data_IF_011573276521
#
_entry.id   IF_011573276521
#
_cell.length_a   1.000
_cell.length_b   1.000
_cell.length_c   1.000
_cell.angle_alpha   90.00
_cell.angle_beta   90.00
_cell.angle_gamma   90.00
#
_symmetry.space_group_name_H-M   'P 1'
#
loop_
_entity.id
_entity.type
_entity.pdbx_description
1 polymer ?
#
# COMPACT_ATOMS: atom_id res chain seq x y z
N UNK A 1 16.31 -5.38 0.18
CA UNK A 1 15.06 -4.66 -0.49
C UNK A 1 15.12 -4.77 -1.48
N UNK A 2 14.09 -4.85 -1.90
CA UNK A 2 13.55 -4.27 -3.62
C UNK A 2 12.76 -3.35 -3.21
N UNK A 3 13.06 -2.29 -4.34
CA UNK A 3 12.24 -1.10 -4.37
C UNK A 3 10.83 -1.21 -4.76
N UNK A 4 10.39 -1.57 -6.26
CA UNK A 4 9.36 -2.14 -6.86
C UNK A 4 8.52 -3.20 -6.18
N UNK A 5 8.96 -4.06 -5.47
CA UNK A 5 8.35 -5.06 -4.59
C UNK A 5 8.16 -4.47 -3.26
N UNK A 6 8.82 -3.86 -2.36
CA UNK A 6 8.39 -3.76 -1.09
C UNK A 6 8.48 -2.17 -0.76
N UNK A 7 8.35 -1.42 -1.05
CA UNK A 7 8.15 -0.17 -1.65
C UNK A 7 6.66 0.16 -2.39
N UNK A 8 6.06 -0.33 -2.84
CA UNK A 8 5.34 -0.77 -3.24
C UNK A 8 4.17 -1.55 -2.10
N UNK A 9 4.65 -2.53 -1.56
CA UNK A 9 3.99 -3.34 -0.61
C UNK A 9 3.38 -2.07 0.67
N UNK A 10 4.79 -1.57 1.11
CA UNK A 10 4.58 -0.35 1.90
C UNK A 10 3.87 0.43 1.73
N UNK A 11 3.82 1.42 0.47
CA UNK A 11 2.22 2.62 0.56
C UNK A 11 1.56 2.13 0.04
N UNK A 12 1.13 0.75 -0.62
CA UNK A 12 -0.28 0.54 -0.61
C UNK A 12 -0.93 -0.15 0.79
N UNK A 13 0.54 -0.82 1.73
CA UNK A 13 -0.53 -1.16 3.24
C UNK A 13 -0.75 0.38 3.91
N UNK A 14 -0.08 1.36 3.61
CA UNK A 14 -0.53 2.50 4.77
C UNK A 14 -1.90 3.55 4.27
N UNK A 15 -2.09 3.35 2.53
CA UNK A 15 -3.30 3.41 2.20
C UNK A 15 -4.04 2.99 2.54
N UNK A 16 -4.30 1.40 2.51
CA UNK A 16 -4.71 0.37 2.53
C UNK A 16 -5.17 0.61 4.09
N UNK A 17 -4.35 0.81 5.47
CA UNK A 17 -4.87 0.94 6.42
C UNK A 17 -5.59 2.52 6.48
N UNK A 18 -5.00 3.30 5.92
CA UNK A 18 -6.20 4.46 6.19
C UNK A 18 -7.93 4.36 5.62
N UNK A 19 -7.96 3.98 4.37
CA UNK A 19 -8.57 3.55 3.42
C UNK A 19 -9.90 2.67 4.54
N UNK A 20 -9.40 1.38 5.08
CA UNK A 20 -10.14 1.22 5.84
C UNK A 20 -10.84 1.48 6.91
N UNK A 21 -10.37 2.23 7.70
CA UNK A 21 -10.68 3.00 8.71
C UNK A 21 -11.71 4.19 8.09
N UNK A 22 -11.64 4.79 7.32
CA UNK A 22 -12.57 5.76 6.21
C UNK A 22 -13.60 4.69 5.96
N UNK A 23 -14.00 3.59 5.40
CA UNK A 23 -14.60 2.99 4.96
C UNK A 23 -15.54 2.18 6.29
N UNK A 24 -14.90 2.09 7.89
CA UNK A 24 -15.35 1.72 8.66
C UNK A 24 -15.35 -0.16 9.17
N UNK A 25 -14.70 -0.80 8.32
CA UNK A 25 -14.12 -2.25 8.18
C UNK A 25 -13.14 -2.41 8.31
N UNK A 26 -12.87 -3.35 9.19
CA UNK A 26 -11.30 -4.23 9.85
C UNK A 26 -10.74 -4.58 8.65
N UNK A 27 -9.13 -4.83 8.72
CA UNK A 27 -8.58 -5.40 8.28
C UNK A 27 -8.91 -6.90 7.72
N UNK A 28 -9.34 -7.59 9.04
CA UNK A 28 -9.52 -8.75 8.90
C UNK A 28 -10.26 -8.97 8.59
N UNK A 29 -11.73 -8.63 8.19
CA UNK A 29 -12.93 -8.64 7.94
C UNK A 29 -13.14 -8.58 6.04
N UNK A 30 -11.98 -8.13 5.89
CA UNK A 30 -12.33 -7.24 4.54
C UNK A 30 -11.96 -8.23 3.48
N UNK A 31 -12.74 -8.98 2.30
CA UNK A 31 -12.12 -9.26 1.19
C UNK A 31 -11.59 -8.51 0.28
N UNK A 32 -10.11 -8.53 0.06
CA UNK A 32 -9.33 -8.32 -0.98
C UNK A 32 -9.25 -8.86 -2.11
N UNK A 33 -9.31 -8.79 -3.58
CA UNK A 33 -8.83 -9.18 -4.77
C UNK A 33 -7.42 -8.37 -5.21
N UNK A 34 -6.23 -9.27 -5.64
CA UNK A 34 -5.40 -8.82 -5.95
C UNK A 34 -5.54 -9.25 -7.65
N UNK A 35 -5.25 -8.64 -8.57
CA UNK A 35 -5.05 -9.04 -10.14
C UNK A 35 -3.65 -8.41 -10.48
N UNK A 36 -2.76 -9.77 -10.61
CA UNK A 36 -1.75 -9.34 -11.10
C UNK A 36 -0.74 -10.34 -10.06
N UNK A 37 0.18 -11.50 -10.37
CA UNK A 37 0.89 -12.23 -9.64
C UNK A 37 2.03 -12.33 -9.59
N UNK A 38 2.54 -11.36 -9.94
CA UNK A 38 4.51 -11.00 -10.02
C UNK A 38 5.13 -10.70 -8.81
N UNK A 39 5.88 -10.00 -8.46
CA UNK A 39 6.87 -10.25 -7.54
C UNK A 39 6.62 -8.93 -6.14
N UNK A 40 5.38 -7.89 -7.33
CA UNK A 40 5.05 -6.71 -6.24
C UNK A 40 3.58 -7.23 -5.90
N UNK A 41 3.19 -7.96 -6.65
CA UNK A 41 1.93 -8.29 -5.97
C UNK A 41 1.86 -9.26 -4.88
N UNK A 42 2.93 -10.25 -5.05
CA UNK A 42 3.42 -11.39 -3.94
C UNK A 42 3.81 -10.21 -2.94
N UNK A 43 4.59 -9.26 -2.89
CA UNK A 43 5.10 -8.46 -1.84
C UNK A 43 4.02 -7.78 -1.21
N UNK A 44 3.18 -7.51 -1.39
CA UNK A 44 2.00 -6.87 -1.21
C UNK A 44 1.45 -7.49 -0.42
N UNK A 45 0.56 -9.05 -0.79
CA UNK A 45 -0.34 -9.82 -0.40
C UNK A 45 0.24 -10.36 0.96
N UNK A 46 1.72 -10.75 0.96
CA UNK A 46 2.63 -11.17 1.63
C UNK A 46 2.01 -9.84 2.94
N UNK A 47 2.63 -8.49 3.09
CA UNK A 47 2.34 -8.04 3.97
C UNK A 47 1.10 -7.54 4.39
N UNK A 48 -0.19 -7.56 3.50
CA UNK A 48 -1.32 -7.63 3.90
C UNK A 48 -2.18 -8.49 4.80
N UNK A 49 -0.86 -9.80 4.74
CA UNK A 49 -1.64 -11.31 5.16
C UNK A 49 -0.88 -10.52 6.88
N UNK A 50 0.38 -10.09 7.02
CA UNK A 50 1.46 -9.74 8.06
C UNK A 50 0.53 -8.96 8.98
N UNK A 51 -0.60 -7.61 8.11
CA UNK A 51 -1.49 -6.85 8.82
C UNK A 51 -2.97 -7.29 9.19
N UNK A 52 -2.95 -8.83 8.99
CA UNK A 52 -4.12 -9.60 9.02
C UNK A 52 -5.18 -9.86 8.56
N UNK A 53 -5.00 -9.40 7.20
CA UNK A 53 -6.05 -9.90 5.72
C UNK A 53 -6.29 -11.02 5.91
N UNK A 54 -7.31 -11.83 5.97
CA UNK A 54 -7.62 -12.96 6.14
C UNK A 54 -8.59 -13.58 4.74
N UNK A 55 -8.75 -12.73 4.11
CA UNK A 55 -9.81 -13.20 3.20
C UNK A 55 -8.99 -12.20 1.61
N UNK A 56 -7.77 -12.92 1.45
CA UNK A 56 -7.51 -12.08 -0.18
C UNK A 56 -7.47 -13.51 -1.29
N UNK A 57 -7.65 -12.84 -2.31
CA UNK A 57 -8.08 -13.99 -3.19
C UNK A 57 -7.07 -13.10 -4.40
N UNK A 58 -6.31 -14.32 -4.90
CA UNK A 58 -5.54 -13.66 -6.32
C UNK A 58 -5.27 -14.23 -7.46
N UNK A 59 -5.52 -13.13 -8.16
CA UNK A 59 -5.48 -13.67 -9.57
C UNK A 59 -4.57 -13.02 -10.73
N UNK A 60 -4.10 -14.57 -11.73
CA UNK A 60 -2.49 -13.98 -12.47
C UNK A 60 -3.21 -14.23 -14.16
N UNK A 61 -2.44 -13.91 -15.00
CA UNK A 61 -2.98 -14.45 -16.73
C UNK A 61 -3.98 -15.49 -16.47
N UNK A 62 -4.09 -16.21 -15.81
CA UNK A 62 -5.36 -17.21 -16.42
C UNK A 62 -6.12 -17.57 -14.97
N UNK A 63 -6.44 -16.49 -14.62
CA UNK A 63 -7.97 -16.17 -13.29
C UNK A 63 -6.93 -16.42 -12.36
N UNK A 64 -8.35 -16.62 -11.29
CA UNK A 64 -8.17 -17.49 -10.05
C UNK A 64 -6.64 -17.99 -9.90
N UNK A 65 -5.80 -18.13 -8.88
CA UNK A 65 -5.13 -18.84 -8.14
C UNK A 65 -6.02 -19.40 -7.07
N UNK A 66 -6.72 -20.89 -7.84
CA UNK A 66 -7.45 -21.72 -7.04
C UNK A 66 -6.80 -22.66 -7.15
N UNK A 67 -7.50 -23.91 -6.11
CA UNK A 67 -6.46 -25.62 -5.92
C UNK A 67 -6.99 -26.28 -7.51
N UNK A 68 -7.49 -26.01 -8.32
CA UNK A 68 -7.72 -27.03 -9.58
C UNK A 68 -6.35 -26.53 -10.39
N UNK A 69 -5.91 -25.91 -9.95
CA UNK A 69 -4.56 -25.26 -11.01
C UNK A 69 -3.64 -26.34 -10.76
N UNK A 70 -3.06 -26.65 -12.26
CA UNK A 70 -1.78 -27.40 -11.95
C UNK A 70 -0.47 -26.66 -12.30
N UNK A 71 -0.62 -25.56 -13.13
CA UNK A 71 0.54 -24.47 -13.83
C UNK A 71 1.23 -23.64 -12.45
N UNK A 72 0.64 -24.13 -11.19
CA UNK A 72 1.15 -22.72 -10.26
C UNK A 72 2.60 -23.30 -10.25
N UNK A 73 3.47 -21.98 -10.10
CA UNK A 73 4.59 -21.67 -9.57
C UNK A 73 4.94 -21.79 -7.89
N UNK A 74 5.64 -22.03 -6.93
CA UNK A 74 6.08 -22.31 -5.80
C UNK A 74 6.08 -20.84 -5.28
N UNK A 75 5.89 -19.83 -6.11
CA UNK A 75 5.37 -18.57 -5.05
C UNK A 75 3.58 -18.39 -5.31
N UNK A 76 3.56 -18.97 -5.92
CA UNK A 76 1.55 -18.68 -6.15
C UNK A 76 1.33 -19.52 -5.42
N UNK A 77 1.84 -20.73 -5.56
CA UNK A 77 1.28 -21.47 -4.49
C UNK A 77 0.48 -21.15 -3.03
N UNK A 78 1.43 -20.18 -2.59
CA UNK A 78 1.25 -19.14 -1.18
C UNK A 78 -0.48 -18.92 -1.33
N UNK A 79 -0.50 -18.56 -2.56
CA UNK A 79 -1.97 -17.50 -2.49
C UNK A 79 -2.81 -18.60 -3.23
N UNK A 80 -3.16 -19.45 -2.96
CA UNK A 80 -4.16 -20.32 -3.57
C UNK A 80 -4.85 -20.49 -1.95
N UNK A 81 -6.56 -19.63 -2.99
CA UNK A 81 -7.27 -19.52 -2.22
C UNK A 81 -8.21 -20.84 -1.27
N UNK A 82 -8.65 -20.25 -0.19
CA UNK A 82 -8.99 -21.17 0.46
C UNK A 82 -10.93 -21.79 0.32
N UNK A 83 -11.00 -20.54 -0.40
CA UNK A 83 -12.31 -20.77 -0.99
C UNK A 83 -12.47 -21.58 -2.27
N UNK A 84 -14.19 -21.82 -2.34
CA UNK A 84 -14.78 -22.61 -4.27
C UNK A 84 -14.25 -21.21 -5.05
N UNK A 85 -13.73 -20.40 -4.87
CA UNK A 85 -13.93 -19.64 -6.06
C UNK A 85 -12.96 -19.61 -7.19
N UNK A 86 -13.42 -19.39 -8.32
CA UNK A 86 -12.86 -20.08 -9.52
C UNK A 86 -12.57 -18.65 -10.70
N UNK A 87 -13.65 -18.07 -10.60
CA UNK A 87 -13.62 -16.85 -11.79
C UNK A 87 -13.18 -15.47 -11.17
N UNK A 88 -13.06 -14.58 -12.04
CA UNK A 88 -12.99 -13.37 -11.52
C UNK A 88 -13.85 -12.79 -10.82
N UNK A 89 -15.30 -12.86 -11.50
CA UNK A 89 -16.57 -12.55 -11.32
C UNK A 89 -16.97 -12.83 -9.68
N UNK A 90 -16.80 -13.96 -9.41
CA UNK A 90 -16.95 -14.45 -8.02
C UNK A 90 -15.84 -13.57 -7.14
N UNK A 91 -14.74 -13.45 -7.59
CA UNK A 91 -13.50 -12.85 -6.69
C UNK A 91 -14.04 -11.28 -6.46
N UNK A 92 -14.64 -11.05 -7.60
CA UNK A 92 -14.71 -9.53 -7.47
C UNK A 92 -16.18 -8.93 -6.32
N UNK A 93 -16.66 -10.32 -6.50
CA UNK A 93 -18.36 -10.26 -5.96
C UNK A 93 -18.00 -9.68 -4.29
N UNK A 94 -19.09 -8.39 -3.72
CA UNK A 94 -18.71 -7.67 -2.49
C UNK A 94 -17.42 -7.75 -2.15
N UNK A 95 -16.10 -7.94 -3.07
CA UNK A 95 -15.47 -7.04 -2.28
C UNK A 95 -15.19 -5.99 -1.75
N UNK A 96 -14.57 -5.69 -0.79
CA UNK A 96 -13.85 -4.20 -0.51
C UNK A 96 -12.87 -3.31 -0.79
N UNK A 97 -11.90 -4.29 -1.60
CA UNK A 97 -10.58 -3.87 -1.99
C UNK A 97 -10.28 -4.56 -3.37
N UNK A 98 -9.87 -4.17 -4.59
CA UNK A 98 -8.53 -4.50 -5.48
C UNK A 98 -7.74 -3.71 -5.63
N UNK A 99 -6.74 -4.52 -5.73
CA UNK A 99 -5.06 -3.97 -6.04
C UNK A 99 -5.10 -4.37 -7.36
N UNK A 100 -4.85 -4.16 -8.32
CA UNK A 100 -4.37 -4.19 -9.89
C UNK A 100 -2.91 -3.94 -9.51
N UNK A 101 -1.91 -4.52 -10.02
CA UNK A 101 -0.48 -4.74 -10.23
C UNK A 101 -0.53 -5.02 -11.71
N UNK A 102 -0.83 -5.24 -12.36
CA UNK A 102 -0.96 -5.76 -13.43
C UNK A 102 -0.46 -5.03 -14.91
N UNK A 103 -1.97 -4.64 -16.17
CA UNK A 103 -1.46 -4.12 -17.10
C UNK A 103 -2.80 -3.75 -17.43
N UNK A 104 -3.47 -2.44 -18.25
CA UNK A 104 -4.42 -2.36 -18.52
C UNK A 104 -5.81 -2.99 -19.55
N UNK A 105 -6.91 -2.90 -18.64
CA UNK A 105 -8.08 -3.80 -19.09
C UNK A 105 -7.90 -5.24 -18.39
N UNK A 106 -6.93 -5.65 -17.45
CA UNK A 106 -7.29 -6.61 -17.09
C UNK A 106 -8.18 -7.11 -16.09
N UNK A 107 -9.01 -6.04 -14.71
CA UNK A 107 -10.29 -6.29 -14.81
C UNK A 107 -11.00 -4.77 -15.79
N UNK A 108 -12.30 -4.96 -15.53
CA UNK A 108 -12.95 -3.74 -16.12
C UNK A 108 -13.70 -3.44 -15.16
N UNK A 109 -14.40 -2.05 -15.50
CA UNK A 109 -15.98 -1.15 -15.04
C UNK A 109 -16.99 -2.80 -14.26
N UNK A 110 -17.42 -3.56 -15.23
CA UNK A 110 -18.40 -4.57 -14.85
C UNK A 110 -17.86 -5.44 -13.60
N UNK A 111 -16.36 -5.45 -13.65
CA UNK A 111 -15.75 -6.43 -11.95
C UNK A 111 -15.97 -5.07 -10.87
N UNK A 112 -15.58 -4.04 -11.15
CA UNK A 112 -15.76 -2.85 -10.23
C UNK A 112 -17.31 -3.08 -9.76
N UNK A 113 -18.44 -2.71 -10.48
CA UNK A 113 -19.80 -3.07 -10.35
C UNK A 113 -20.13 -4.21 -9.07
N UNK A 114 -19.75 -5.06 -9.22
CA UNK A 114 -19.79 -6.70 -8.14
C UNK A 114 -19.54 -6.34 -7.13
N UNK A 115 -18.30 -5.60 -7.48
CA UNK A 115 -17.57 -4.99 -5.67
C UNK A 115 -18.82 -4.32 -4.50
N UNK A 116 -18.58 -4.24 -3.27
CA UNK A 116 -19.17 -3.34 -2.40
C UNK A 116 -19.80 -1.51 -2.68
N UNK A 117 -20.44 -1.31 -2.05
CA UNK A 117 -21.17 0.00 -2.43
C UNK A 117 -19.61 1.08 -2.34
N UNK A 118 -19.04 1.16 -1.06
CA UNK A 118 -18.05 2.06 -0.79
C UNK A 118 -16.62 1.29 -1.24
N UNK A 119 -16.09 0.39 -2.13
CA UNK A 119 -15.06 -0.01 -2.68
C UNK A 119 -13.74 0.62 -2.80
N UNK A 120 -12.77 0.07 -2.41
CA UNK A 120 -11.26 0.46 -2.38
C UNK A 120 -10.19 0.20 -3.59
N UNK A 121 -10.30 1.01 -4.77
CA UNK A 121 -9.69 0.81 -5.62
C UNK A 121 -8.72 0.96 -6.05
N UNK A 122 -7.66 -0.12 -5.81
CA UNK A 122 -6.16 0.71 -6.22
C UNK A 122 -5.45 0.29 -7.62
N UNK A 123 -5.64 0.91 -8.71
CA UNK A 123 -5.20 0.64 -10.31
C UNK A 123 -3.79 1.57 -10.00
N UNK A 124 -2.85 0.33 -10.29
CA UNK A 124 -1.00 1.06 -10.11
C UNK A 124 -0.30 0.46 -10.79
N UNK A 125 -1.08 -0.06 -12.68
CA UNK A 125 0.14 0.11 -13.55
C UNK A 125 0.31 1.23 -13.94
N UNK A 126 1.62 1.39 -14.51
CA UNK A 126 2.08 2.33 -15.41
C UNK A 126 2.65 2.17 -16.65
N UNK A 127 2.21 3.75 -17.40
CA UNK A 127 1.81 4.88 -17.01
C UNK A 127 0.50 4.57 -17.23
N UNK A 128 0.03 3.45 -18.18
CA UNK A 128 -1.68 4.03 -17.72
C UNK A 128 -2.09 2.97 -17.05
N UNK A 129 -3.08 3.00 -16.29
CA UNK A 129 -3.64 2.32 -15.07
C UNK A 129 -4.54 1.49 -15.83
N UNK A 130 -4.77 -0.04 -14.52
CA UNK A 130 -5.97 -0.88 -15.09
C UNK A 130 -7.16 -0.13 -15.76
N UNK A 131 -7.64 0.66 -14.67
CA UNK A 131 -8.62 1.98 -15.23
C UNK A 131 -8.65 2.98 -14.28
N UNK A 132 -9.12 4.52 -14.98
CA UNK A 132 -8.61 5.36 -14.54
C UNK A 132 -9.60 5.70 -13.56
N UNK A 133 -9.16 6.38 -12.51
CA UNK A 133 -10.17 7.00 -11.77
C UNK A 133 -12.00 7.22 -11.77
N UNK A 134 -11.85 8.24 -13.19
CA UNK A 134 -13.33 8.49 -13.59
C UNK A 134 -13.86 7.30 -14.25
N UNK A 135 -13.41 6.23 -14.51
CA UNK A 135 -14.05 5.02 -15.11
C UNK A 135 -14.73 4.28 -13.66
N UNK A 136 -13.70 4.03 -12.91
CA UNK A 136 -14.05 4.10 -11.45
C UNK A 136 -15.10 4.61 -10.68
N UNK A 137 -15.60 5.81 -10.96
CA UNK A 137 -16.47 6.50 -9.99
C UNK A 137 -17.97 6.72 -11.09
N UNK A 138 -17.67 6.48 -12.50
CA UNK A 138 -18.79 6.47 -13.24
C UNK A 138 -19.49 5.45 -12.47
N UNK A 139 -18.95 3.92 -12.08
CA UNK A 139 -19.88 2.50 -11.30
C UNK A 139 -19.62 2.90 -9.82
N UNK A 140 -18.96 3.25 -9.09
CA UNK A 140 -18.71 3.36 -7.83
C UNK A 140 -18.63 4.89 -7.51
N UNK A 141 -19.35 5.51 -6.92
CA UNK A 141 -18.94 6.96 -7.32
C UNK A 141 -18.52 7.58 -5.98
N UNK A 142 -18.85 6.48 -4.62
CA UNK A 142 -18.24 6.58 -3.30
C UNK A 142 -16.90 5.83 -3.23
N UNK A 143 -16.50 5.47 -4.31
CA UNK A 143 -14.70 4.85 -3.87
C UNK A 143 -13.71 5.35 -3.54
N UNK A 144 -13.32 4.82 -3.06
CA UNK A 144 -11.77 5.45 -2.94
C UNK A 144 -10.63 4.77 -3.57
N UNK A 145 -10.37 5.43 -4.29
CA UNK A 145 -9.34 5.51 -5.74
C UNK A 145 -8.11 5.60 -5.30
N UNK A 146 -6.90 4.85 -5.81
CA UNK A 146 -5.64 5.80 -5.95
C UNK A 146 -4.98 4.96 -6.92
N UNK A 147 -4.20 5.99 -7.68
CA UNK A 147 -3.55 5.48 -9.15
C UNK A 147 -1.77 5.25 -8.52
N UNK A 148 -1.18 4.93 -9.84
CA UNK A 148 0.56 4.87 -9.92
C UNK A 148 0.65 6.68 -10.28
N UNK A 149 -0.11 7.02 -10.77
CA UNK A 149 0.18 8.29 -11.82
C UNK A 149 -0.41 10.01 -10.57
N UNK A 150 1.14 10.86 -10.33
CA UNK A 150 1.50 11.95 -9.91
C UNK A 150 0.22 13.03 -10.63
N UNK A 151 -1.25 12.59 -11.46
CA UNK A 151 -1.78 13.03 -11.85
C UNK A 151 -2.96 13.01 -11.05
N UNK A 152 -2.99 11.92 -10.65
CA UNK A 152 -4.63 11.63 -9.89
C UNK A 152 -4.77 11.98 -8.33
N UNK A 153 -5.28 11.85 -8.01
CA UNK A 153 -5.17 11.45 -6.22
C UNK A 153 -4.95 10.66 -5.58
N UNK A 154 -4.53 10.43 -4.03
CA UNK A 154 -3.85 9.27 -3.63
C UNK A 154 -2.58 8.71 -4.18
N UNK A 155 -1.84 9.25 -4.52
CA UNK A 155 -0.62 8.61 -5.56
C UNK A 155 0.00 7.65 -4.80
N UNK A 156 -0.42 6.33 -4.91
CA UNK A 156 -0.07 5.12 -4.44
C UNK A 156 1.38 4.85 -5.45
N UNK A 157 2.48 5.25 -4.44
CA UNK A 157 4.04 5.38 -5.70
C UNK A 157 4.97 5.55 -4.21
N UNK A 158 6.03 4.18 -4.59
CA UNK A 158 7.22 3.92 -3.76
C UNK A 158 8.03 5.20 -3.65
N UNK A 159 8.52 6.05 -3.84
CA UNK A 159 8.80 7.46 -4.16
C UNK A 159 8.53 8.10 -2.28
N UNK A 160 7.06 7.61 -2.15
CA UNK A 160 6.89 8.34 -0.24
C UNK A 160 7.47 7.07 0.93
N UNK A 161 8.26 6.18 0.05
CA UNK A 161 9.01 5.29 0.79
C UNK A 161 10.84 5.33 0.85
N UNK A 162 11.11 4.99 -0.53
CA UNK A 162 12.38 4.42 -0.52
C UNK A 162 13.54 5.64 0.27
N UNK A 163 13.40 6.50 -0.01
CA UNK A 163 14.11 7.82 0.42
C UNK A 163 14.67 7.63 2.16
N UNK A 164 13.28 7.24 2.85
CA UNK A 164 13.47 7.34 3.82
C UNK A 164 13.45 5.74 5.08
N UNK A 165 12.92 5.36 4.09
CA UNK A 165 13.21 3.38 4.79
C UNK A 165 14.63 3.07 4.71
N UNK A 166 15.57 3.51 3.91
CA UNK A 166 17.13 3.42 3.56
C UNK A 166 17.59 4.43 4.52
N UNK A 167 16.80 5.76 4.73
CA UNK A 167 17.70 6.87 5.56
C UNK A 167 17.70 6.15 7.19
N UNK A 168 16.68 5.49 7.42
CA UNK A 168 16.12 5.22 9.40
C UNK A 168 17.25 3.84 8.53
N UNK A 169 16.90 3.00 8.17
CA UNK A 169 17.91 1.93 8.15
C UNK A 169 19.43 2.14 8.25
N UNK A 170 20.12 2.88 7.78
CA UNK A 170 21.57 2.95 7.34
C UNK A 170 21.93 4.00 8.48
N UNK A 171 21.27 4.95 8.91
CA UNK A 171 21.44 5.57 10.09
C UNK A 171 22.04 4.82 11.43
N UNK A 172 21.59 3.88 11.27
CA UNK A 172 20.99 2.96 12.64
C UNK A 172 22.67 1.64 12.24
N UNK A 173 22.36 1.41 10.93
CA UNK A 173 23.82 0.35 10.48
C UNK A 173 22.74 -0.56 10.59
N UNK A 174 21.44 -0.82 10.12
CA UNK A 174 20.72 -2.31 10.19
C UNK A 174 21.20 -3.18 9.48
N UNK A 175 21.45 -4.62 9.79
CA UNK A 175 21.82 -5.43 8.64
C UNK A 175 21.04 -6.31 7.57
N UNK A 176 19.73 -5.50 7.55
CA UNK A 176 18.40 -6.20 7.16
C UNK A 176 16.98 -5.10 7.20
N UNK A 177 16.32 -4.88 6.24
CA UNK A 177 15.26 -4.27 6.49
C UNK A 177 14.06 -5.67 6.20
N UNK A 178 13.98 -5.99 7.62
CA UNK A 178 13.13 -7.27 8.24
C UNK A 178 11.33 -6.22 8.18
N UNK A 179 10.72 -7.52 8.29
CA UNK A 179 9.18 -6.96 8.17
C UNK A 179 8.61 -5.87 9.20
N UNK A 180 8.81 -5.99 10.19
CA UNK A 180 8.23 -5.48 11.40
C UNK A 180 8.97 -3.76 10.71
N UNK A 181 10.09 -3.80 10.48
CA UNK A 181 10.46 -2.10 9.84
C UNK A 181 9.31 -1.86 8.43
N UNK A 182 9.10 -2.46 7.61
CA UNK A 182 8.02 -2.50 6.64
C UNK A 182 7.43 -1.76 7.33
N UNK A 183 6.47 -2.76 8.27
CA UNK A 183 5.14 -2.08 8.68
C UNK A 183 5.27 -1.16 9.52
N UNK A 184 6.23 -0.45 10.21
CA UNK A 184 6.13 0.01 10.90
C UNK A 184 6.50 1.55 9.68
N UNK A 185 7.31 1.57 8.47
CA UNK A 185 7.33 2.56 7.83
C UNK A 185 6.13 2.81 7.66
N UNK A 186 4.75 2.04 6.93
CA UNK A 186 3.74 1.83 6.09
C UNK A 186 2.18 2.62 7.45
N UNK A 187 2.84 2.26 8.59
CA UNK A 187 2.14 3.20 10.09
C UNK A 187 2.45 4.73 10.13
N UNK A 188 3.89 4.67 9.61
CA UNK A 188 3.99 6.45 9.97
C UNK A 188 3.69 6.72 8.76
N UNK A 189 3.43 6.64 7.47
CA UNK A 189 2.77 6.92 6.35
C UNK A 189 1.45 7.47 6.48
N UNK A 190 0.86 6.73 7.02
CA UNK A 190 -1.11 6.53 7.18
C UNK A 190 -0.84 7.66 7.93
N UNK A 191 -0.14 7.48 9.58
CA UNK A 191 -0.40 8.61 10.34
C UNK A 191 0.10 9.85 9.97
N UNK A 192 0.67 10.41 9.39
CA UNK A 192 1.41 11.64 8.58
C UNK A 192 0.36 12.24 7.82
N UNK A 193 -0.37 11.02 7.08
CA UNK A 193 -1.59 11.90 6.60
C UNK A 193 -2.66 12.51 6.78
N UNK A 194 -3.08 11.97 8.58
CA UNK A 194 -4.10 12.12 9.18
C UNK A 194 -3.78 14.16 10.16
N UNK A 195 -2.25 14.22 9.82
CA UNK A 195 -1.54 15.37 10.30
C UNK A 195 -1.88 16.45 9.26
N UNK A 196 -2.15 17.74 10.20
CA UNK A 196 -2.54 18.81 9.35
C UNK A 196 -1.37 19.39 8.30
N UNK A 197 -1.59 19.61 6.75
CA UNK A 197 -0.61 20.11 6.15
C UNK A 197 0.27 20.68 6.59
N UNK A 198 0.95 21.07 6.20
CA UNK A 198 2.43 22.53 6.51
C UNK A 198 1.74 23.64 5.85
N UNK A 199 2.00 24.57 5.86
CA UNK A 199 1.80 26.39 4.91
C UNK A 199 2.42 26.26 3.81
N UNK A 200 3.69 25.56 3.96
CA UNK A 200 4.44 25.24 2.74
C UNK A 200 3.56 24.46 1.33
N UNK A 201 3.07 23.43 1.65
CA UNK A 201 2.18 22.59 0.82
C UNK A 201 0.78 22.71 0.75
N UNK A 202 0.14 23.60 1.35
CA UNK A 202 -0.47 24.32 1.27
C UNK A 202 -0.75 25.52 -0.12
N UNK A 203 -0.03 26.01 -0.05
CA UNK A 203 0.44 27.54 -0.96
C UNK A 203 0.82 26.46 -2.06
N UNK A 204 1.60 25.20 -2.16
CA UNK A 204 2.14 24.65 -3.21
C UNK A 204 1.16 23.74 -3.99
N UNK A 205 -0.01 23.02 -3.59
CA UNK A 205 -1.06 22.01 -3.64
C UNK A 205 -2.68 22.21 -2.98
N UNK A 206 -2.57 23.35 -2.36
CA UNK A 206 -4.15 23.81 -1.71
C UNK A 206 -3.99 23.07 -0.09
N UNK A 207 -5.45 23.54 -0.08
CA UNK A 207 -5.59 22.55 1.58
C UNK A 207 -6.07 21.57 0.96
N UNK A 208 -4.56 20.24 1.09
CA UNK A 208 -5.41 19.09 1.18
C UNK A 208 -5.61 18.41 3.04
N UNK A 209 -6.98 17.73 3.11
CA UNK A 209 -7.21 17.39 4.36
C UNK A 209 -7.61 15.59 4.17
N UNK A 210 -7.24 15.12 5.23
CA UNK A 210 -7.31 14.18 5.49
C UNK A 210 -9.30 13.23 4.86
N UNK A 211 -8.86 12.58 3.82
CA UNK A 211 -10.30 12.27 3.41
C UNK A 211 -10.00 11.11 2.27
N UNK A 212 -11.21 10.86 1.58
CA UNK A 212 -11.47 9.83 0.66
C UNK A 212 -10.18 10.52 -0.87
N UNK A 213 -10.30 11.64 -0.87
CA UNK A 213 -9.00 11.96 -1.92
C UNK A 213 -7.53 12.27 -1.79
N UNK A 214 -7.55 12.04 -0.43
CA UNK A 214 -5.99 12.40 0.40
C UNK A 214 -5.73 11.25 1.44
N UNK A 215 -5.55 9.60 1.29
CA UNK A 215 -5.52 8.76 2.21
C UNK A 215 -3.88 8.62 2.98
N UNK A 216 -2.85 9.15 1.51
CA UNK A 216 -1.36 8.95 2.12
C UNK A 216 -0.78 10.75 1.60
N UNK A 217 0.51 10.86 2.06
CA UNK A 217 0.77 12.02 2.14
C UNK A 217 1.73 12.35 0.49
N UNK A 218 1.53 13.67 -0.22
CA UNK A 218 2.17 13.79 -1.64
C UNK A 218 3.61 13.57 -1.23
N UNK A 219 4.49 13.52 -2.24
CA UNK A 219 6.20 13.01 -2.44
C UNK A 219 6.41 14.08 -1.79
N UNK A 220 6.22 15.54 -2.16
CA UNK A 220 6.58 16.52 -1.59
C UNK A 220 6.36 16.46 0.22
N UNK A 221 5.73 16.24 0.74
CA UNK A 221 5.53 16.32 2.30
C UNK A 221 7.65 15.69 3.13
N UNK A 222 8.27 16.95 3.33
CA UNK A 222 9.44 16.64 3.64
C UNK A 222 9.07 15.98 5.22
N UNK A 223 8.40 16.14 5.77
CA UNK A 223 7.96 15.52 7.06
C UNK A 223 8.13 13.79 7.13
N UNK A 224 7.87 13.50 5.81
CA UNK A 224 8.09 11.93 5.59
C UNK A 224 9.68 11.36 6.32
N UNK A 225 10.67 12.17 5.79
CA UNK A 225 11.94 11.98 5.93
C UNK A 225 12.12 12.25 7.47
N UNK A 226 11.33 12.78 8.42
CA UNK A 226 11.33 12.61 10.32
C UNK A 226 10.59 11.37 10.34
N UNK A 227 9.63 11.44 9.94
CA UNK A 227 8.81 10.27 10.83
C UNK A 227 8.31 8.95 9.31
N UNK A 228 9.05 8.66 8.56
CA UNK A 228 9.24 7.53 8.36
C UNK A 228 10.92 6.53 8.34
N UNK A 229 11.76 7.79 8.55
CA UNK A 229 13.28 7.56 9.02
C UNK A 229 13.13 6.96 10.79
N UNK A 230 12.56 8.03 11.29
CA UNK A 230 12.65 7.73 12.78
C UNK A 230 11.59 6.63 13.47
N UNK A 231 10.55 6.25 12.73
CA UNK A 231 10.22 4.90 12.99
C UNK A 231 10.64 3.39 12.16
N UNK A 232 11.61 3.63 10.98
CA UNK A 232 12.47 2.60 10.71
C UNK A 232 13.29 2.40 11.11
N UNK A 233 14.42 3.33 12.19
CA UNK A 233 15.30 3.26 12.63
C UNK A 233 14.99 2.14 14.12
N UNK A 234 13.95 3.12 15.06
CA UNK A 234 13.23 2.65 16.42
C UNK A 234 13.07 1.21 15.92
N UNK A 235 12.57 0.76 14.79
CA UNK A 235 11.87 -0.44 14.41
C UNK A 235 13.53 -1.56 14.25
N UNK A 236 13.97 -1.06 13.72
CA UNK A 236 15.24 -1.41 13.29
C UNK A 236 16.19 -1.97 14.80
N UNK A 237 16.27 -1.35 15.88
CA UNK A 237 16.59 -1.27 17.18
C UNK A 237 16.05 -2.20 17.85
N UNK A 238 14.65 -1.91 17.82
CA UNK A 238 13.34 -2.98 18.37
C UNK A 238 13.85 -4.51 17.69
N UNK A 239 13.72 -4.62 16.85
CA UNK A 239 14.00 -5.73 16.42
C UNK A 239 15.51 -6.63 15.97
N UNK A 240 16.29 -5.75 16.53
CA UNK A 240 17.50 -6.61 17.26
C UNK A 240 18.68 -6.54 15.85
N UNK A 241 18.39 -6.07 14.77
CA UNK A 241 18.83 -5.86 13.61
C UNK A 241 20.12 -4.33 13.29
N UNK A 242 19.47 -3.63 13.88
CA UNK A 242 20.67 -2.51 14.00
C UNK A 242 21.58 -2.69 14.90
N UNK A 243 23.14 -1.46 14.64
CA UNK A 243 24.13 -1.94 14.88
C UNK A 243 24.55 -0.57 16.16
N UNK A 244 24.03 0.50 16.35
CA UNK A 244 24.14 1.27 16.59
C UNK A 244 24.16 0.88 18.67
N UNK A 245 24.79 1.57 19.34
CA UNK A 245 24.77 0.77 20.76
C UNK A 245 23.90 2.00 21.52
N UNK A 246 23.87 3.27 21.41
CA UNK A 246 23.08 4.19 22.05
C UNK A 246 22.22 5.04 21.25
N UNK A 247 20.91 4.37 21.02
CA UNK A 247 19.70 5.06 20.11
C UNK A 247 19.23 5.80 20.49
N UNK A 248 18.79 7.11 20.38
CA UNK A 248 18.16 8.16 21.07
C UNK A 248 16.88 8.57 20.41
N UNK A 249 15.74 8.30 20.09
CA UNK A 249 14.77 8.48 19.08
C UNK A 249 14.32 9.97 18.87
N UNK A 250 14.35 11.22 20.15
CA UNK A 250 14.43 12.48 20.15
C UNK A 250 15.59 13.05 19.58
N UNK A 251 16.79 12.56 19.82
CA UNK A 251 17.66 13.41 19.17
C UNK A 251 18.00 13.17 17.81
N UNK A 252 17.39 11.62 17.59
CA UNK A 252 17.22 11.00 16.10
C UNK A 252 16.65 12.33 15.44
N UNK A 253 15.59 12.49 16.17
CA UNK A 253 14.22 13.26 15.04
C UNK A 253 14.43 14.19 14.96
N UNK A 254 15.29 15.06 16.12
CA UNK A 254 15.69 16.70 16.37
C UNK A 254 16.66 16.51 15.21
N UNK A 255 17.76 15.86 14.85
CA UNK A 255 18.96 15.52 13.09
C UNK A 255 18.36 15.78 12.56
N UNK A 256 17.12 15.00 12.07
CA UNK A 256 16.14 14.79 10.85
C UNK A 256 16.00 15.96 10.78
N UNK A 257 15.01 16.89 11.45
CA UNK A 257 14.11 18.15 11.43
C UNK A 257 15.54 19.11 11.36
N UNK A 258 16.39 18.93 11.44
CA UNK A 258 17.50 20.05 11.21
C UNK A 258 17.98 20.39 10.21
N UNK A 259 17.96 18.80 9.16
CA UNK A 259 17.94 18.80 7.53
C UNK A 259 16.98 19.08 6.51
N UNK A 260 15.97 19.24 6.94
CA UNK A 260 14.53 20.08 5.97
C UNK A 260 14.11 21.34 6.52
#
# INVERSE_FOLDING_TARGET
MHDDQHGTAIITSAALMNASEMIGIKIEDMKIVVVGAGAAAIACSTMYKELGVKNLIMCDSKGVIHKGRTDLNKYKKEFITQTDITTMEEAFKDANMVLGLSKPGTFSQEHIKLMSEEPIVFTLANPTPELFPEEVFEVKPKAIVGTGRSDCPNQVNNVLVFPFIFRGALDVQARTINMQMKICAAKAIANLAKEPIIEELKESFGNLTYGKNYIIPIPFDKRLMVEVSSAVASSAVESGVARVKDFDLEKYREKLISMI
#
